data_IF_148648502010
#
_entry.id   IF_148648502010
#
_cell.length_a   1.000
_cell.length_b   1.000
_cell.length_c   1.000
_cell.angle_alpha   90.00
_cell.angle_beta   90.00
_cell.angle_gamma   90.00
#
_symmetry.space_group_name_H-M   'P 1'
#
loop_
_entity.id
_entity.type
_entity.pdbx_description
1 polymer ?
#
# COMPACT_ATOMS: atom_id res chain seq x y z
N UNK A 1 -0.90 6.24 -11.37
CA UNK A 1 -1.77 6.43 -10.14
C UNK A 1 -2.05 5.69 -9.00
N UNK A 2 -2.11 4.71 -8.61
CA UNK A 2 -1.76 3.71 -7.78
C UNK A 2 -1.03 3.95 -6.94
N UNK A 3 0.43 4.28 -7.33
CA UNK A 3 1.51 5.02 -6.41
C UNK A 3 1.56 6.18 -5.54
N UNK A 4 0.49 6.51 -5.70
CA UNK A 4 0.63 7.69 -4.88
C UNK A 4 -0.69 7.55 -3.56
N UNK A 5 -1.85 6.59 -3.80
CA UNK A 5 -2.27 6.40 -2.93
C UNK A 5 -1.96 5.64 -1.47
N UNK A 6 -1.38 6.62 -0.78
CA UNK A 6 -1.08 6.53 0.36
C UNK A 6 -1.09 7.84 1.04
N UNK A 7 -1.34 9.07 0.95
CA UNK A 7 -1.63 10.30 1.96
C UNK A 7 -1.88 10.48 3.10
N UNK A 8 -3.33 9.41 2.42
CA UNK A 8 -4.24 9.57 3.53
C UNK A 8 -3.96 8.39 4.93
N UNK A 9 -3.11 7.33 4.60
CA UNK A 9 -2.64 6.42 5.80
C UNK A 9 -2.12 7.29 6.97
N UNK A 10 -1.27 8.41 5.82
CA UNK A 10 -0.80 9.10 6.62
C UNK A 10 -1.22 10.44 7.34
N UNK A 11 -2.31 10.98 7.14
CA UNK A 11 -3.23 11.54 7.87
C UNK A 11 -3.84 11.01 8.70
N UNK A 12 -3.80 9.66 8.81
CA UNK A 12 -4.66 8.99 9.61
C UNK A 12 -3.76 8.57 10.88
N UNK A 13 -2.83 8.94 10.97
CA UNK A 13 -1.43 9.35 12.14
C UNK A 13 -1.40 10.20 12.66
N UNK A 14 -1.72 11.36 12.18
CA UNK A 14 -1.75 12.57 12.55
C UNK A 14 -1.97 12.60 14.01
N UNK A 15 -2.39 11.74 14.50
CA UNK A 15 -2.98 12.05 15.65
C UNK A 15 -1.81 11.36 16.94
N UNK A 16 -0.82 11.00 16.64
CA UNK A 16 0.13 10.29 17.18
C UNK A 16 1.36 10.77 16.76
N UNK A 17 1.34 12.25 15.78
CA UNK A 17 2.55 12.43 15.03
C UNK A 17 2.81 13.61 16.57
N UNK A 18 4.40 14.01 16.52
CA UNK A 18 4.72 14.98 17.38
C UNK A 18 4.44 16.06 16.19
N UNK A 19 4.28 17.31 16.33
CA UNK A 19 3.83 18.23 15.63
C UNK A 19 3.02 18.43 14.38
N UNK A 20 2.00 17.74 13.94
CA UNK A 20 1.32 17.24 12.65
C UNK A 20 1.17 18.32 11.88
N UNK A 21 1.21 19.44 12.13
CA UNK A 21 0.76 20.84 11.44
C UNK A 21 2.27 20.98 10.60
N UNK A 22 2.96 20.90 11.30
CA UNK A 22 4.64 20.77 9.88
C UNK A 22 5.22 19.57 9.66
N UNK A 23 5.34 18.64 10.52
CA UNK A 23 5.49 17.31 10.29
C UNK A 23 5.12 16.75 8.70
N UNK A 24 3.54 16.67 8.94
CA UNK A 24 2.81 15.88 7.87
C UNK A 24 3.36 16.78 6.68
N UNK A 25 3.10 17.42 6.13
CA UNK A 25 3.58 18.30 4.66
C UNK A 25 4.66 18.03 4.63
N UNK A 26 5.78 18.02 5.42
CA UNK A 26 7.31 18.09 5.34
C UNK A 26 7.56 16.40 4.84
N UNK A 27 7.02 15.55 5.71
CA UNK A 27 7.00 13.99 5.39
C UNK A 27 6.66 13.67 3.96
N UNK A 28 5.27 14.10 3.60
CA UNK A 28 4.67 14.09 2.93
C UNK A 28 5.68 13.89 1.35
N UNK A 29 6.00 15.96 1.43
CA UNK A 29 6.97 16.56 0.20
C UNK A 29 8.37 15.35 -0.24
N UNK A 30 8.83 15.13 0.96
CA UNK A 30 10.47 14.19 0.96
C UNK A 30 10.03 13.09 0.61
N UNK A 31 8.89 12.08 1.12
CA UNK A 31 8.76 10.38 0.34
C UNK A 31 7.84 10.81 -0.96
N UNK A 32 7.40 12.18 -1.19
CA UNK A 32 7.27 12.24 -2.82
C UNK A 32 8.53 12.65 -3.78
N UNK A 33 9.00 13.23 -3.29
CA UNK A 33 10.67 13.59 -3.93
C UNK A 33 11.56 12.68 -3.57
N UNK A 34 11.56 11.86 -3.08
CA UNK A 34 12.44 10.75 -3.01
C UNK A 34 12.35 9.15 -3.61
N UNK A 35 11.02 9.41 -3.53
CA UNK A 35 10.09 8.06 -4.42
C UNK A 35 10.30 8.34 -5.71
N UNK A 36 9.97 10.26 -6.07
CA UNK A 36 10.12 10.21 -7.52
C UNK A 36 11.63 10.17 -8.06
N UNK A 37 12.28 10.21 -7.60
CA UNK A 37 13.89 10.25 -7.71
C UNK A 37 14.74 9.01 -8.04
N UNK A 38 14.03 7.64 -6.85
CA UNK A 38 13.75 6.46 -7.36
C UNK A 38 13.56 5.99 -8.41
N UNK A 39 12.29 6.40 -8.75
CA UNK A 39 11.68 6.10 -9.43
C UNK A 39 11.96 6.26 -10.88
N UNK A 40 12.58 7.95 -11.20
CA UNK A 40 13.08 8.29 -12.25
C UNK A 40 14.57 7.93 -12.35
N UNK A 41 15.40 7.64 -11.78
CA UNK A 41 16.93 7.20 -11.68
C UNK A 41 16.53 5.73 -12.21
N UNK A 42 15.81 4.47 -11.50
CA UNK A 42 15.41 3.61 -12.54
C UNK A 42 14.87 3.13 -13.07
N UNK A 43 13.78 4.23 -13.88
CA UNK A 43 13.27 4.20 -15.16
C UNK A 43 14.38 4.68 -16.20
N UNK A 44 15.56 5.61 -15.98
CA UNK A 44 16.72 6.28 -16.91
C UNK A 44 17.30 5.10 -16.87
N UNK A 45 17.98 3.92 -15.79
CA UNK A 45 18.63 3.09 -16.09
C UNK A 45 18.13 1.59 -16.92
N UNK A 46 16.48 1.88 -16.55
CA UNK A 46 15.91 0.65 -17.27
C UNK A 46 16.05 1.04 -18.91
N UNK A 47 15.27 2.03 -19.08
CA UNK A 47 15.24 2.74 -20.59
C UNK A 47 16.81 3.06 -21.28
N UNK A 48 18.00 3.01 -20.98
CA UNK A 48 19.52 3.03 -21.10
C UNK A 48 20.23 1.33 -21.38
N UNK A 49 19.25 0.41 -20.81
CA UNK A 49 19.65 -0.79 -21.20
C UNK A 49 19.22 -1.64 -21.77
N UNK A 50 17.46 -0.98 -22.14
CA UNK A 50 16.21 -1.71 -22.85
C UNK A 50 15.70 -0.70 -23.60
N UNK A 51 16.44 -0.24 -25.13
CA UNK A 51 15.93 0.39 -25.97
C UNK A 51 14.56 0.59 -26.88
N UNK A 52 14.26 -1.08 -27.15
CA UNK A 52 13.66 -1.42 -27.91
C UNK A 52 12.99 -2.57 -26.72
N UNK A 53 11.29 -2.28 -26.56
CA UNK A 53 10.47 -3.39 -25.82
C UNK A 53 9.93 -4.62 -26.22
N UNK A 54 10.59 -5.20 -27.39
CA UNK A 54 9.82 -6.20 -27.62
C UNK A 54 10.47 -7.35 -27.33
N UNK A 55 11.15 -7.91 -26.44
CA UNK A 55 11.25 -8.91 -25.26
C UNK A 55 10.09 -9.34 -24.56
N UNK A 56 9.45 -7.72 -23.87
CA UNK A 56 8.44 -8.14 -23.28
C UNK A 56 7.27 -8.97 -23.41
N UNK A 57 7.00 -10.37 -23.09
CA UNK A 57 5.99 -11.00 -23.12
C UNK A 57 4.46 -10.72 -22.70
N UNK A 58 5.16 -10.36 -21.41
CA UNK A 58 3.87 -10.00 -20.76
C UNK A 58 4.14 -8.47 -19.75
N UNK A 59 3.74 -7.40 -20.22
CA UNK A 59 3.83 -5.92 -19.53
C UNK A 59 3.12 -5.98 -17.81
N UNK A 60 2.84 -7.13 -17.18
CA UNK A 60 1.93 -7.31 -16.01
C UNK A 60 3.85 -8.29 -14.98
N UNK A 61 4.87 -8.96 -15.97
CA UNK A 61 5.70 -8.83 -15.44
C UNK A 61 7.01 -8.74 -15.82
N UNK A 62 7.15 -7.51 -16.15
CA UNK A 62 8.59 -7.26 -16.65
C UNK A 62 9.21 -6.55 -15.44
N UNK A 63 9.28 -6.70 -14.31
CA UNK A 63 9.89 -6.41 -13.32
C UNK A 63 11.18 -7.66 -12.66
N UNK A 64 10.49 -8.40 -12.66
CA UNK A 64 11.21 -9.93 -12.51
C UNK A 64 11.62 -10.34 -13.89
N UNK A 65 11.47 -9.83 -15.08
CA UNK A 65 12.21 -10.44 -16.39
C UNK A 65 13.04 -9.83 -16.59
N UNK A 66 13.06 -8.27 -16.15
CA UNK A 66 14.48 -7.45 -15.83
C UNK A 66 15.38 -7.80 -15.49
N UNK A 67 15.01 -7.92 -14.20
CA UNK A 67 16.15 -8.66 -13.09
C UNK A 67 16.69 -9.79 -13.52
N UNK A 68 15.57 -11.17 -14.06
CA UNK A 68 16.42 -12.37 -14.68
C UNK A 68 17.51 -11.61 -15.73
N UNK A 69 17.34 -10.85 -16.68
CA UNK A 69 18.29 -10.10 -17.55
C UNK A 69 19.53 -9.72 -17.30
N UNK A 70 19.26 -8.81 -16.68
CA UNK A 70 20.52 -8.10 -15.50
C UNK A 70 21.30 -8.70 -14.55
N UNK A 71 20.39 -9.27 -13.58
CA UNK A 71 21.29 -10.06 -12.85
C UNK A 71 21.51 -11.58 -12.88
N UNK A 72 21.05 -12.67 -13.35
CA UNK A 72 20.92 -13.74 -13.43
C UNK A 72 19.86 -14.19 -12.52
N UNK A 73 19.25 -15.68 -12.26
CA UNK A 73 18.31 -16.03 -11.49
C UNK A 73 18.45 -16.13 -9.94
N UNK A 74 19.88 -16.39 -9.34
CA UNK A 74 20.13 -15.79 -7.62
C UNK A 74 19.65 -14.38 -7.37
N UNK A 75 19.98 -13.75 -8.49
CA UNK A 75 19.91 -12.23 -7.87
C UNK A 75 18.01 -12.02 -8.35
N UNK A 76 17.48 -12.87 -9.16
CA UNK A 76 16.01 -12.98 -9.36
C UNK A 76 15.02 -13.02 -7.57
N UNK A 77 15.88 -14.29 -7.69
CA UNK A 77 15.27 -15.02 -6.46
C UNK A 77 15.05 -13.79 -5.33
N UNK A 78 15.90 -13.57 -5.24
CA UNK A 78 16.59 -12.35 -3.75
C UNK A 78 15.63 -11.45 -3.97
N UNK A 79 15.21 -11.28 -5.18
CA UNK A 79 14.51 -9.75 -5.12
C UNK A 79 12.90 -10.26 -5.42
N UNK A 80 12.32 -10.96 -5.53
CA UNK A 80 11.10 -11.87 -5.84
C UNK A 80 10.65 -12.12 -4.05
N UNK A 81 11.69 -12.29 -3.20
CA UNK A 81 12.16 -13.19 -1.57
C UNK A 81 11.39 -11.40 -1.37
N UNK A 82 12.34 -10.15 -1.49
CA UNK A 82 11.88 -9.17 -0.92
C UNK A 82 10.67 -8.63 -1.31
N UNK A 83 10.12 -8.35 -2.68
CA UNK A 83 8.72 -8.26 -3.48
C UNK A 83 7.83 -8.43 -2.64
N UNK A 84 7.93 -10.22 -2.48
CA UNK A 84 7.08 -10.99 -1.85
C UNK A 84 6.92 -10.13 0.39
N UNK A 85 8.02 -10.20 0.37
CA UNK A 85 7.64 -9.15 2.08
C UNK A 85 7.76 -7.72 2.06
N UNK A 86 7.62 -7.49 0.81
CA UNK A 86 6.96 -5.85 0.58
C UNK A 86 5.77 -5.78 0.29
N UNK A 87 5.10 -6.73 -0.35
CA UNK A 87 3.79 -6.88 -0.49
C UNK A 87 2.85 -7.67 0.89
N UNK A 88 3.83 -8.31 1.09
CA UNK A 88 3.20 -9.22 2.53
C UNK A 88 3.07 -7.82 3.82
N UNK A 89 3.58 -6.60 3.92
CA UNK A 89 4.28 -5.84 5.13
C UNK A 89 3.27 -4.49 4.42
N UNK A 90 3.00 -4.34 3.50
CA UNK A 90 1.67 -3.35 2.84
C UNK A 90 0.47 -3.96 3.01
N UNK A 91 0.34 -4.95 2.50
CA UNK A 91 -0.68 -5.44 3.11
C UNK A 91 -1.38 -5.38 4.73
N UNK A 92 -0.60 -5.63 5.16
CA UNK A 92 -1.15 -5.57 6.76
C UNK A 92 -0.75 -4.03 7.18
N UNK A 93 0.07 -2.96 6.79
CA UNK A 93 -0.08 -1.60 7.12
C UNK A 93 -1.50 -1.10 6.47
N UNK A 94 -1.76 -1.41 5.09
CA UNK A 94 -3.64 -0.99 4.81
C UNK A 94 -4.36 -1.88 5.45
N UNK A 95 -4.10 -3.00 6.04
CA UNK A 95 -5.46 -3.70 7.23
C UNK A 95 -5.72 -2.73 8.75
N UNK A 96 -4.07 -2.69 9.05
CA UNK A 96 -4.14 -1.55 10.12
C UNK A 96 -4.71 0.01 9.86
N UNK A 97 -4.26 0.32 8.55
CA UNK A 97 -5.14 1.35 8.89
C UNK A 97 -6.46 1.87 8.80
N UNK A 98 -7.47 0.45 7.75
CA UNK A 98 -8.61 0.56 7.46
C UNK A 98 -9.47 0.26 8.88
N UNK A 99 -8.84 -0.92 10.04
CA UNK A 99 -9.20 -0.85 11.33
C UNK A 99 -9.26 0.24 11.83
N UNK A 100 -8.38 1.00 11.74
CA UNK A 100 -8.26 2.13 12.96
C UNK A 100 -9.01 3.44 12.26
N UNK A 101 -9.67 3.67 11.08
CA UNK A 101 -10.63 4.29 10.57
C UNK A 101 -12.18 4.13 10.83
N UNK A 102 -12.30 2.72 10.75
CA UNK A 102 -13.55 2.09 11.03
C UNK A 102 -13.69 2.59 12.23
N UNK A 103 -12.57 1.90 13.30
CA UNK A 103 -12.62 2.59 15.01
C UNK A 103 -13.01 3.55 14.87
N UNK A 104 -12.26 4.91 14.79
CA UNK A 104 -12.42 6.42 14.70
C UNK A 104 -13.95 6.38 14.13
N UNK A 105 -14.45 6.22 13.23
CA UNK A 105 -15.83 6.34 12.90
C UNK A 105 -16.82 5.64 13.46
N UNK A 106 -16.68 4.53 14.31
CA UNK A 106 -17.44 4.08 14.90
C UNK A 106 -17.48 4.37 16.83
N UNK A 107 -16.70 5.61 17.04
CA UNK A 107 -16.18 6.13 18.21
C UNK A 107 -16.88 7.66 18.13
N UNK A 108 -16.99 8.13 16.77
CA UNK A 108 -18.06 9.02 15.90
C UNK A 108 -20.01 9.02 15.89
N UNK A 109 -19.79 7.90 16.28
CA UNK A 109 -21.50 7.64 16.50
C UNK A 109 -21.86 7.40 15.12
N UNK A 110 -20.94 7.46 14.38
CA UNK A 110 -21.72 7.28 12.90
C UNK A 110 -22.03 5.51 12.72
N UNK A 111 -21.34 4.50 13.51
CA UNK A 111 -21.34 2.79 13.77
C UNK A 111 -22.08 2.73 14.94
N UNK A 112 -22.89 1.53 14.80
CA UNK A 112 -23.01 0.90 16.70
C UNK A 112 -22.04 1.57 17.56
N UNK A 113 -22.04 2.20 18.68
CA UNK A 113 -20.90 2.23 19.46
C UNK A 113 -20.67 0.50 20.02
N UNK A 114 -21.54 -0.20 20.11
CA UNK A 114 -21.54 -1.64 20.71
C UNK A 114 -20.17 -2.41 19.88
N UNK A 115 -20.20 -2.23 18.63
CA UNK A 115 -19.57 -3.25 18.05
C UNK A 115 -18.02 -2.56 17.83
N UNK A 116 -18.16 -1.22 16.72
CA UNK A 116 -17.21 -1.03 16.27
C UNK A 116 -16.27 0.36 17.22
N UNK A 117 -17.35 0.63 18.13
CA UNK A 117 -16.26 2.21 18.89
C UNK A 117 -15.70 1.28 20.51
N UNK A 118 -15.54 0.10 20.09
CA UNK A 118 -15.40 -0.56 21.83
C UNK A 118 -13.75 -1.62 21.53
N UNK A 119 -12.60 -0.93 22.21
CA UNK A 119 -11.08 -1.48 22.13
C UNK A 119 -11.30 -2.32 23.00
N UNK A 120 -10.71 -3.57 22.80
CA UNK A 120 -10.41 -5.17 23.78
C UNK A 120 -9.35 -4.28 24.84
N UNK A 121 -9.58 -4.86 26.02
CA UNK A 121 -9.18 -4.44 27.26
C UNK A 121 -7.65 -4.68 27.20
N UNK A 122 -7.92 -6.10 26.69
CA UNK A 122 -5.98 -6.89 26.63
C UNK A 122 -5.46 -6.86 25.08
N UNK A 123 -5.83 -6.15 24.34
CA UNK A 123 -5.36 -6.24 23.02
C UNK A 123 -5.24 -5.11 22.43
N UNK A 124 -6.04 -4.14 23.11
CA UNK A 124 -5.38 -2.68 22.66
C UNK A 124 -6.20 -2.38 21.47
N UNK A 125 -6.54 -3.31 20.86
CA UNK A 125 -6.63 -2.97 19.39
C UNK A 125 -8.86 -3.00 19.13
N UNK A 126 -9.22 -2.82 17.54
CA UNK A 126 -10.58 -2.68 17.66
C UNK A 126 -10.79 -3.94 17.45
N UNK A 127 -10.78 -5.48 18.00
CA UNK A 127 -11.22 -6.50 17.00
C UNK A 127 -12.12 -6.79 16.17
N UNK A 128 -13.17 -6.16 16.44
CA UNK A 128 -14.84 -5.90 15.07
C UNK A 128 -14.13 -5.50 14.68
N UNK A 129 -13.82 -4.57 14.16
CA UNK A 129 -12.89 -3.84 13.00
C UNK A 129 -12.25 -4.36 12.31
N UNK A 130 -11.00 -5.03 12.91
CA UNK A 130 -10.25 -5.78 12.01
C UNK A 130 -10.50 -7.22 11.81
N UNK A 131 -11.44 -7.90 12.13
CA UNK A 131 -12.16 -8.94 11.50
C UNK A 131 -13.33 -8.78 10.49
N UNK A 132 -14.11 -7.39 10.58
CA UNK A 132 -14.76 -7.00 9.78
C UNK A 132 -13.92 -6.31 8.21
N UNK A 133 -13.15 -5.95 8.83
CA UNK A 133 -12.22 -5.67 7.44
C UNK A 133 -11.24 -6.74 6.51
N UNK A 134 -10.78 -7.88 8.03
CA UNK A 134 -10.55 -8.98 7.32
C UNK A 134 -11.74 -9.50 6.35
N UNK A 135 -12.83 -10.05 6.79
CA UNK A 135 -14.06 -10.61 5.73
C UNK A 135 -14.04 -9.60 4.67
N UNK A 136 -14.09 -8.48 4.51
CA UNK A 136 -13.88 -7.84 3.57
C UNK A 136 -13.11 -7.90 2.27
N UNK A 137 -11.64 -8.05 3.28
CA UNK A 137 -10.46 -8.48 2.60
C UNK A 137 -10.20 -10.04 1.59
N UNK A 138 -11.39 -10.61 2.32
CA UNK A 138 -11.59 -12.00 1.22
C UNK A 138 -12.32 -12.09 0.49
N UNK A 139 -13.19 -11.49 0.28
CA UNK A 139 -13.92 -11.09 -1.18
C UNK A 139 -13.33 -10.59 -2.18
N UNK A 140 -11.60 -10.18 -1.61
CA UNK A 140 -10.66 -9.79 -3.03
C UNK A 140 -10.44 -10.93 -3.81
N UNK A 141 -10.55 -12.10 -3.04
CA UNK A 141 -10.27 -13.47 -3.93
C UNK A 141 -10.95 -13.44 -5.55
N UNK A 142 -12.13 -12.96 -5.60
CA UNK A 142 -12.77 -13.23 -6.32
C UNK A 142 -12.98 -11.91 -7.68
N UNK A 143 -12.17 -11.06 -7.19
CA UNK A 143 -11.45 -9.66 -8.04
C UNK A 143 -10.30 -9.96 -8.63
N UNK A 144 -10.57 -9.50 -10.22
CA UNK A 144 -9.47 -9.08 -10.73
C UNK A 144 -8.68 -8.02 -10.46
N UNK A 145 -6.90 -7.74 -10.86
CA UNK A 145 -6.61 -6.81 -10.47
C UNK A 145 -7.02 -5.48 -11.11
N UNK A 146 -7.46 -5.46 -12.41
CA UNK A 146 -7.63 -4.58 -12.78
C UNK A 146 -9.07 -3.76 -12.72
N UNK A 147 -9.94 -4.77 -12.00
CA UNK A 147 -11.53 -4.28 -11.15
C UNK A 147 -10.85 -3.63 -9.78
N UNK A 148 -9.69 -4.58 -8.84
CA UNK A 148 -9.55 -3.94 -8.05
C UNK A 148 -8.83 -2.39 -7.99
N UNK A 149 -7.72 -2.21 -9.05
CA UNK A 149 -7.28 -1.24 -9.37
C UNK A 149 -8.47 0.08 -9.64
N UNK A 150 -9.72 0.00 -10.70
CA UNK A 150 -10.36 0.78 -10.98
C UNK A 150 -11.29 1.11 -9.34
N UNK A 151 -11.90 0.08 -8.54
CA UNK A 151 -12.33 0.37 -7.82
C UNK A 151 -11.83 1.54 -6.87
N UNK A 152 -10.56 1.45 -6.33
CA UNK A 152 -9.69 1.81 -5.55
C UNK A 152 -9.65 3.02 -6.48
N UNK A 153 -9.90 3.87 -7.40
CA UNK A 153 -9.18 5.02 -8.00
C UNK A 153 -10.38 5.46 -7.63
N UNK A 154 -11.95 4.68 -8.04
CA UNK A 154 -12.82 5.24 -7.63
C UNK A 154 -13.54 5.75 -6.60
N UNK A 155 -12.69 4.82 -5.32
CA UNK A 155 -12.90 5.54 -3.92
C UNK A 155 -12.08 6.08 -3.53
N UNK A 156 -10.48 6.77 -4.29
CA UNK A 156 -10.06 7.88 -3.61
C UNK A 156 -10.63 9.29 -4.30
N UNK A 157 -11.65 9.40 -5.69
CA UNK A 157 -11.73 10.02 -6.35
C UNK A 157 -12.98 10.92 -5.52
#
# INVERSE_FOLDING_TARGET
>A
CFSFLGFDAVTTLSNETKQPTKNIPRAVMLTTLAGGAIFFTAAWFIQLYFPNNVRFHHPSEALPEIVLYVGGALFQSIFLCGQIMNTVASGLASHASASRLLYIMGTDNIFPKKYFGTIHSSLGTPFFSVLFVGLISMSAIFLDLAQVVSLISFGAL
#
